data_IF_334990361326
#
_entry.id   IF_334990361326
#
_cell.length_a   1.000
_cell.length_b   1.000
_cell.length_c   1.000
_cell.angle_alpha   90.00
_cell.angle_beta   90.00
_cell.angle_gamma   90.00
#
_symmetry.space_group_name_H-M   'P 1'
#
loop_
_entity.id
_entity.type
_entity.pdbx_description
1 polymer ?
#
# COMPACT_ATOMS: atom_id res chain seq x y z
N UNK A 1 29.69 8.00 30.26
CA UNK A 1 28.90 8.20 29.22
C UNK A 1 29.28 6.74 28.22
N UNK A 2 28.49 6.03 29.13
CA UNK A 2 28.63 4.29 28.62
C UNK A 2 26.73 4.04 28.04
N UNK A 3 26.81 4.38 26.85
CA UNK A 3 25.46 3.47 26.26
C UNK A 3 25.83 2.25 25.80
N UNK A 4 25.46 1.17 26.71
CA UNK A 4 25.64 -0.76 26.26
C UNK A 4 24.99 -0.92 25.45
N UNK A 5 26.21 -0.93 24.65
CA UNK A 5 25.92 -2.34 23.53
C UNK A 5 25.06 -3.08 23.60
N UNK A 6 24.26 -3.79 22.45
CA UNK A 6 23.09 -4.96 22.67
C UNK A 6 23.60 -6.09 21.55
N UNK A 7 23.35 -6.45 22.45
CA UNK A 7 24.28 -8.67 21.37
C UNK A 7 23.24 -9.10 20.48
N UNK A 8 24.39 -9.31 19.79
CA UNK A 8 23.77 -9.86 17.76
C UNK A 8 22.46 -10.93 18.21
N UNK A 9 21.62 -10.23 17.09
CA UNK A 9 21.17 -11.47 16.30
C UNK A 9 19.54 -10.84 15.88
N UNK A 10 19.03 -9.89 16.13
CA UNK A 10 17.73 -9.06 15.58
C UNK A 10 18.08 -7.70 14.58
N UNK A 11 17.81 -7.96 13.31
CA UNK A 11 17.81 -7.16 12.05
C UNK A 11 17.29 -5.62 13.14
N UNK A 12 17.94 -4.93 13.14
CA UNK A 12 17.01 -3.32 13.68
C UNK A 12 15.49 -3.31 12.60
N UNK A 13 14.81 -3.06 13.20
CA UNK A 13 13.54 -2.57 12.51
C UNK A 13 13.96 -1.23 11.91
N UNK A 14 13.59 -2.01 10.66
CA UNK A 14 13.95 -0.51 9.71
C UNK A 14 12.70 0.92 9.98
N UNK A 15 13.28 1.93 10.28
CA UNK A 15 12.52 3.03 10.36
C UNK A 15 12.20 3.76 8.99
N UNK A 16 10.97 4.09 8.82
CA UNK A 16 10.43 4.78 7.17
C UNK A 16 11.28 6.11 6.97
N UNK A 17 12.92 6.58 7.72
CA UNK A 17 13.51 7.38 7.64
C UNK A 17 14.87 6.78 7.26
N UNK A 18 14.98 5.67 7.37
CA UNK A 18 16.36 5.11 7.26
C UNK A 18 16.65 4.91 5.47
N UNK A 19 15.47 4.83 4.63
CA UNK A 19 15.50 5.20 3.17
C UNK A 19 15.02 6.18 2.57
N UNK A 20 15.56 6.39 1.80
CA UNK A 20 15.25 7.83 0.41
C UNK A 20 13.49 6.91 -0.12
N UNK A 21 13.15 7.39 -0.13
CA UNK A 21 11.72 7.74 -0.94
C UNK A 21 11.66 7.72 -2.67
N UNK A 22 11.67 6.33 -3.61
CA UNK A 22 12.45 6.84 -5.07
C UNK A 22 11.11 6.41 -5.87
N UNK A 23 9.89 6.37 -5.43
CA UNK A 23 9.00 6.64 -6.25
C UNK A 23 7.57 6.42 -5.59
N UNK A 24 6.71 6.93 -5.60
CA UNK A 24 4.76 7.05 -4.87
C UNK A 24 4.34 6.56 -6.07
N UNK A 25 3.09 5.99 -5.27
CA UNK A 25 2.88 5.17 -6.12
C UNK A 25 1.06 5.85 -5.47
N UNK A 26 0.31 6.10 -6.41
CA UNK A 26 -0.68 6.95 -6.49
C UNK A 26 -1.97 6.02 -7.51
N UNK A 27 -2.89 5.45 -6.81
CA UNK A 27 -4.37 5.03 -7.40
C UNK A 27 -5.75 6.10 -6.80
N UNK A 28 -6.25 5.81 -7.58
CA UNK A 28 -7.76 6.34 -7.79
C UNK A 28 -8.60 4.92 -7.66
N UNK A 29 -9.19 5.31 -6.10
CA UNK A 29 -9.84 4.20 -5.46
C UNK A 29 -11.44 4.14 -5.65
N UNK A 30 -12.07 5.26 -6.28
CA UNK A 30 -13.15 6.14 -6.14
C UNK A 30 -13.96 4.69 -7.26
N UNK A 31 -13.53 3.55 -7.87
CA UNK A 31 -14.19 2.76 -8.57
C UNK A 31 -14.44 1.67 -7.63
N UNK A 32 -13.12 1.73 -7.32
CA UNK A 32 -13.39 0.52 -5.82
C UNK A 32 -14.76 0.52 -4.53
N UNK A 33 -14.76 1.50 -4.36
CA UNK A 33 -15.09 2.64 -3.08
C UNK A 33 -16.99 2.38 -3.25
N UNK A 34 -17.08 2.63 -4.38
CA UNK A 34 -18.87 2.66 -5.39
C UNK A 34 -19.28 1.36 -4.69
N UNK A 35 -18.71 0.41 -4.83
CA UNK A 35 -19.12 -0.66 -4.34
C UNK A 35 -19.08 -1.53 -2.94
N UNK A 36 -18.40 -0.78 -1.82
CA UNK A 36 -18.81 -0.83 -0.85
C UNK A 36 -20.05 -1.31 0.14
N UNK A 37 -19.98 -2.22 0.50
CA UNK A 37 -21.09 -2.62 1.56
C UNK A 37 -20.86 -1.57 2.84
N UNK A 38 -22.52 -0.64 2.95
CA UNK A 38 -21.82 -0.26 4.72
C UNK A 38 -21.75 -1.57 5.92
N UNK A 39 -20.71 -1.28 6.39
CA UNK A 39 -20.63 -2.42 7.96
C UNK A 39 -21.47 -1.63 9.09
N UNK A 40 -21.75 -2.31 10.22
CA UNK A 40 -22.06 -1.70 11.34
C UNK A 40 -21.10 -2.40 12.28
N UNK A 41 -21.00 -1.31 13.18
CA UNK A 41 -20.06 -1.99 14.26
C UNK A 41 -21.17 -2.62 15.46
N UNK A 42 -20.87 -2.56 16.81
CA UNK A 42 -21.56 -3.25 17.80
C UNK A 42 -22.49 -2.02 18.19
N UNK A 43 -21.72 -0.69 18.28
CA UNK A 43 -22.16 0.44 18.43
C UNK A 43 -23.42 1.21 18.17
N UNK A 44 -23.37 0.51 16.69
CA UNK A 44 -24.20 1.10 15.46
C UNK A 44 -23.85 1.94 14.53
N UNK A 45 -22.61 2.33 14.77
CA UNK A 45 -21.85 3.38 13.56
C UNK A 45 -21.64 2.83 12.47
N UNK A 46 -21.49 3.30 11.12
CA UNK A 46 -21.34 2.60 9.73
C UNK A 46 -20.01 3.19 9.66
N UNK A 47 -19.48 1.73 9.14
CA UNK A 47 -17.94 2.22 8.33
C UNK A 47 -18.21 1.27 6.71
N UNK A 48 -16.85 1.56 6.46
CA UNK A 48 -16.28 0.93 4.76
C UNK A 48 -14.93 0.08 4.82
N UNK A 49 -15.13 -1.02 4.23
CA UNK A 49 -13.93 -1.86 4.43
C UNK A 49 -13.68 -1.87 3.07
N UNK A 50 -12.22 -1.61 2.18
CA UNK A 50 -11.98 -1.61 0.95
C UNK A 50 -11.05 -2.47 1.29
N UNK A 51 -10.86 -4.17 0.82
CA UNK A 51 -9.83 -4.87 0.64
C UNK A 51 -8.85 -4.79 -0.79
N UNK A 52 -7.62 -4.80 -1.05
CA UNK A 52 -6.97 -4.32 -1.96
C UNK A 52 -5.50 -5.06 -1.93
N UNK A 53 -5.06 -5.26 -3.25
CA UNK A 53 -3.42 -5.93 -3.18
C UNK A 53 -3.27 -4.50 -3.99
N UNK A 54 -1.66 -4.31 -3.82
CA UNK A 54 -1.24 -3.58 -4.78
C UNK A 54 0.18 -4.42 -5.16
N UNK A 55 0.34 -4.54 -6.75
CA UNK A 55 1.22 -5.42 -7.36
C UNK A 55 1.66 -4.68 -8.28
N UNK A 56 3.35 -4.88 -7.81
CA UNK A 56 4.35 -4.50 -8.05
C UNK A 56 5.14 -5.46 -9.54
N UNK A 57 5.14 -5.02 -10.74
CA UNK A 57 5.59 -5.46 -11.85
C UNK A 57 7.06 -4.83 -12.22
N UNK A 58 8.20 -5.62 -11.97
CA UNK A 58 9.42 -5.07 -12.60
C UNK A 58 9.86 -5.99 -13.66
N UNK A 59 9.95 -4.89 -14.64
CA UNK A 59 10.26 -5.83 -15.99
C UNK A 59 11.32 -5.09 -17.08
N UNK A 60 12.93 -5.88 -17.04
CA UNK A 60 13.47 -5.44 -17.03
C UNK A 60 14.73 -3.69 -16.31
N UNK A 61 14.04 -3.02 -16.95
CA UNK A 61 14.27 -1.21 -16.67
C UNK A 61 12.78 -0.59 -15.99
N UNK A 62 11.52 -1.40 -16.21
CA UNK A 62 10.31 -0.61 -15.68
C UNK A 62 9.87 -1.21 -14.71
N UNK A 63 9.44 -0.25 -13.87
CA UNK A 63 8.19 -0.12 -12.33
C UNK A 63 7.31 -0.20 -12.81
N UNK A 64 5.92 -1.07 -13.40
CA UNK A 64 4.78 -0.78 -13.41
C UNK A 64 4.22 -1.44 -11.75
N UNK A 65 2.58 -1.03 -11.64
CA UNK A 65 1.58 -1.07 -10.61
C UNK A 65 0.80 -1.32 -10.66
N UNK A 66 -0.05 -2.44 -10.03
CA UNK A 66 -1.69 -2.66 -10.54
C UNK A 66 -2.15 -2.33 -8.92
N UNK A 67 -3.00 -1.57 -9.19
CA UNK A 67 -4.07 -2.00 -8.10
C UNK A 67 -5.57 -3.07 -8.27
N UNK A 68 -5.45 -4.06 -7.24
CA UNK A 68 -6.24 -5.35 -7.56
C UNK A 68 -7.21 -5.15 -6.02
N UNK A 69 -8.96 -4.96 -6.77
CA UNK A 69 -9.50 -5.67 -5.49
C UNK A 69 -10.67 -6.92 -5.78
N UNK A 70 -11.49 -6.90 -4.92
CA UNK A 70 -12.75 -7.82 -5.56
C UNK A 70 -13.85 -7.44 -5.30
N UNK A 71 -14.44 -7.38 -6.57
CA UNK A 71 -16.15 -6.71 -6.74
C UNK A 71 -17.01 -7.64 -6.65
N UNK A 72 -17.89 -7.98 -5.25
CA UNK A 72 -18.19 -9.03 -5.53
C UNK A 72 -17.80 -10.50 -5.60
N UNK A 73 -16.61 -10.94 -5.49
CA UNK A 73 -16.03 -12.16 -5.70
C UNK A 73 -15.57 -12.10 -6.85
N UNK A 74 -15.53 -10.86 -7.40
CA UNK A 74 -14.51 -10.87 -9.29
C UNK A 74 -13.40 -10.04 -8.53
N UNK A 75 -12.45 -10.48 -9.34
CA UNK A 75 -11.23 -9.64 -9.35
C UNK A 75 -11.46 -8.43 -10.48
N UNK A 76 -10.52 -7.87 -10.04
CA UNK A 76 -11.21 -5.95 -10.40
C UNK A 76 -9.45 -5.79 -10.96
N UNK A 77 -9.09 -5.04 -11.53
CA UNK A 77 -7.62 -4.32 -11.39
C UNK A 77 -7.66 -3.19 -12.39
N UNK A 78 -6.49 -2.32 -11.75
CA UNK A 78 -6.64 -0.41 -12.20
C UNK A 78 -4.99 -0.55 -12.57
N UNK A 79 -4.42 0.02 -13.42
CA UNK A 79 -3.01 0.67 -13.15
C UNK A 79 -2.88 2.14 -12.22
N UNK A 80 -2.13 1.85 -11.76
CA UNK A 80 -1.33 3.01 -10.36
C UNK A 80 -0.51 3.86 -11.77
N UNK A 81 -0.43 4.83 -11.17
CA UNK A 81 0.52 5.77 -12.22
C UNK A 81 1.61 5.47 -10.67
N UNK A 82 3.21 5.22 -11.20
CA UNK A 82 4.40 5.62 -10.61
C UNK A 82 4.60 6.55 -10.47
N UNK A 83 4.90 7.52 -9.62
CA UNK A 83 5.79 8.96 -9.74
C UNK A 83 7.00 8.67 -9.31
N UNK A 84 7.84 9.32 -10.20
CA UNK A 84 9.27 8.93 -9.36
C UNK A 84 9.80 10.42 -8.55
N UNK A 85 10.55 9.94 -7.77
CA UNK A 85 10.85 11.31 -6.78
C UNK A 85 11.46 12.95 -7.85
N UNK A 86 11.93 12.11 -9.22
CA UNK A 86 12.94 13.08 -10.20
C UNK A 86 11.47 13.62 -10.86
N UNK A 87 10.24 13.39 -10.75
CA UNK A 87 9.00 13.81 -11.61
C UNK A 87 8.57 15.15 -10.65
N UNK A 88 8.61 15.35 -9.17
CA UNK A 88 8.24 15.84 -8.62
C UNK A 88 8.73 17.53 -8.11
#
# INVERSE_FOLDING_TARGET
MDQKSAPDGCLSRWTPNDYDVSCCLKADTKCAAKHLLPQKTSSGKTFYVLEYDVVLIFREMELKAQFCWKENGIERRNELHVVHDWDL
#
